data_IF_664149324191
#
_entry.id   IF_664149324191
#
_cell.length_a   1.000
_cell.length_b   1.000
_cell.length_c   1.000
_cell.angle_alpha   90.00
_cell.angle_beta   90.00
_cell.angle_gamma   90.00
#
_symmetry.space_group_name_H-M   'P 1'
#
loop_
_entity.id
_entity.type
_entity.pdbx_description
1 polymer ?
#
# COMPACT_ATOMS: atom_id res chain seq x y z
N UNK A 1 3.84 -18.32 27.55
CA UNK A 1 4.45 -17.29 28.14
C UNK A 1 4.18 -15.77 27.03
N UNK A 2 3.90 -14.42 27.97
CA UNK A 2 3.81 -13.11 27.03
C UNK A 2 4.88 -12.54 27.61
N UNK A 3 5.92 -12.19 27.15
CA UNK A 3 6.89 -10.86 27.65
C UNK A 3 6.42 -9.50 26.89
N UNK A 4 6.47 -8.57 27.51
CA UNK A 4 6.37 -6.82 26.65
C UNK A 4 7.53 -6.38 26.91
N UNK A 5 8.25 -5.33 26.24
CA UNK A 5 9.51 -5.19 26.79
C UNK A 5 9.43 -4.09 25.81
N UNK A 6 8.51 -3.47 25.10
CA UNK A 6 7.94 -2.48 24.24
C UNK A 6 7.37 -1.13 25.18
N UNK A 7 7.88 -0.79 26.21
CA UNK A 7 7.49 -0.15 27.59
C UNK A 7 7.76 -0.85 28.93
N UNK A 8 7.03 -0.43 29.89
CA UNK A 8 7.45 -1.21 31.22
C UNK A 8 7.68 -2.74 31.03
N UNK A 9 8.72 -3.12 31.53
CA UNK A 9 8.91 -5.01 31.72
C UNK A 9 7.75 -5.67 32.22
N UNK A 10 7.00 -6.53 31.09
CA UNK A 10 5.42 -7.16 32.06
C UNK A 10 6.31 -8.71 31.48
N UNK A 11 5.83 -9.66 32.67
CA UNK A 11 5.89 -11.07 32.09
C UNK A 11 4.52 -11.36 32.62
N UNK A 12 3.63 -12.43 31.39
CA UNK A 12 2.61 -12.71 31.73
C UNK A 12 2.34 -14.18 31.41
N UNK A 13 1.36 -15.24 31.98
CA UNK A 13 0.96 -16.57 31.97
C UNK A 13 -0.39 -16.36 31.66
N UNK A 14 -0.85 -16.91 30.47
CA UNK A 14 -2.45 -16.81 30.77
C UNK A 14 -3.75 -15.87 30.62
N UNK A 15 -2.69 -14.57 30.22
CA UNK A 15 -3.23 -13.31 30.24
C UNK A 15 -2.73 -12.66 32.03
N UNK A 16 -2.57 -13.47 32.97
CA UNK A 16 -2.39 -13.11 34.25
C UNK A 16 -0.92 -12.76 34.43
N UNK A 17 -0.81 -11.62 35.37
CA UNK A 17 1.03 -11.09 35.52
C UNK A 17 1.35 -12.23 36.32
N UNK A 18 2.64 -12.27 36.05
CA UNK A 18 3.76 -12.89 36.48
C UNK A 18 5.17 -12.24 37.11
N UNK A 19 5.17 -12.71 38.12
CA UNK A 19 6.65 -11.27 38.60
C UNK A 19 8.02 -12.07 38.52
N UNK A 20 8.41 -11.49 37.99
CA UNK A 20 9.82 -12.17 36.89
C UNK A 20 10.56 -11.27 37.11
N UNK A 21 11.71 -11.46 37.91
CA UNK A 21 12.79 -10.28 38.45
C UNK A 21 12.34 -8.80 39.11
N UNK A 22 12.44 -9.52 40.73
CA UNK A 22 12.47 -8.59 41.54
C UNK A 22 13.17 -7.26 41.58
N UNK A 23 14.26 -7.17 41.03
CA UNK A 23 15.27 -6.22 40.73
C UNK A 23 14.98 -5.96 39.53
N UNK A 24 15.67 -4.17 39.31
CA UNK A 24 15.74 -3.71 37.89
C UNK A 24 17.13 -4.36 36.90
N UNK A 25 17.73 -5.00 37.68
CA UNK A 25 18.75 -5.52 36.87
C UNK A 25 18.34 -7.26 36.69
N UNK A 26 17.30 -7.88 37.09
CA UNK A 26 17.21 -9.07 36.94
C UNK A 26 16.05 -8.43 35.58
N UNK A 27 15.45 -7.77 35.57
CA UNK A 27 14.17 -7.40 34.69
C UNK A 27 14.87 -6.91 33.65
N UNK A 28 15.82 -6.18 34.12
CA UNK A 28 16.90 -5.81 32.79
C UNK A 28 17.61 -6.90 31.90
N UNK A 29 18.41 -7.41 32.87
CA UNK A 29 18.70 -8.73 32.15
C UNK A 29 17.94 -9.64 31.60
N UNK A 30 16.94 -10.29 31.60
CA UNK A 30 15.98 -11.56 30.77
C UNK A 30 15.34 -10.34 29.84
N UNK A 31 15.37 -9.17 29.64
CA UNK A 31 15.13 -8.05 28.84
C UNK A 31 16.05 -8.19 27.32
N UNK A 32 17.29 -7.69 27.91
CA UNK A 32 18.46 -8.09 27.03
C UNK A 32 18.69 -9.63 26.51
N UNK A 33 17.91 -10.82 27.29
CA UNK A 33 17.97 -11.98 26.77
C UNK A 33 17.09 -12.48 25.80
N UNK A 34 15.78 -11.58 26.14
CA UNK A 34 14.75 -11.80 24.90
C UNK A 34 14.68 -10.85 23.83
N UNK A 35 15.39 -9.83 23.86
CA UNK A 35 15.70 -9.16 22.76
C UNK A 35 16.42 -10.11 21.48
N UNK A 36 16.81 -10.91 22.20
CA UNK A 36 18.09 -11.99 21.14
C UNK A 36 17.28 -13.12 21.53
N UNK A 37 16.33 -13.36 21.54
CA UNK A 37 16.03 -14.38 21.85
C UNK A 37 15.96 -16.32 20.65
N UNK A 38 16.65 -17.12 21.34
CA UNK A 38 17.46 -18.17 20.69
C UNK A 38 18.87 -17.62 20.36
N UNK A 39 19.28 -16.62 20.48
CA UNK A 39 20.68 -16.49 20.19
C UNK A 39 21.29 -16.50 21.77
N UNK A 40 23.09 -16.37 22.08
CA UNK A 40 23.69 -16.38 22.77
C UNK A 40 24.12 -15.10 23.40
N UNK A 41 23.98 -14.58 24.12
CA UNK A 41 24.40 -13.32 24.91
C UNK A 41 25.67 -13.52 25.62
N UNK A 42 26.82 -13.22 25.17
CA UNK A 42 28.29 -13.28 26.14
C UNK A 42 27.65 -12.60 27.18
N UNK A 43 28.65 -13.43 28.63
CA UNK A 43 28.49 -12.90 29.70
C UNK A 43 28.92 -11.47 29.82
N UNK A 44 29.91 -11.14 29.09
CA UNK A 44 31.25 -9.64 29.14
C UNK A 44 30.08 -8.48 28.86
N UNK A 45 29.50 -9.10 27.59
CA UNK A 45 28.30 -8.34 27.40
C UNK A 45 27.08 -7.97 28.37
N UNK A 46 26.50 -8.86 29.01
CA UNK A 46 25.78 -8.82 29.87
C UNK A 46 25.55 -7.57 30.95
N UNK A 47 27.06 -8.00 31.29
CA UNK A 47 27.84 -6.89 32.56
C UNK A 47 28.06 -5.43 31.68
N UNK A 48 28.45 -5.48 30.29
CA UNK A 48 28.73 -4.24 30.41
C UNK A 48 27.26 -3.44 29.71
N UNK A 49 26.51 -4.16 29.60
CA UNK A 49 25.01 -3.75 29.39
C UNK A 49 24.54 -2.97 30.87
N UNK A 50 24.37 -4.34 31.74
CA UNK A 50 23.72 -3.97 33.39
C UNK A 50 24.42 -2.52 34.07
N UNK A 51 25.85 -2.45 33.65
CA UNK A 51 26.43 -1.40 34.22
C UNK A 51 27.26 -0.69 33.49
N UNK A 52 26.78 -0.62 32.70
CA UNK A 52 27.26 0.96 31.48
C UNK A 52 28.72 1.00 31.23
N UNK A 53 29.29 0.12 31.58
CA UNK A 53 30.56 0.10 31.29
C UNK A 53 31.31 0.15 32.48
N UNK A 54 30.83 -0.03 33.79
CA UNK A 54 31.49 0.48 34.85
C UNK A 54 30.87 -0.78 36.00
N UNK A 55 31.68 -1.60 36.01
CA UNK A 55 30.91 -3.24 36.53
C UNK A 55 31.61 -3.14 38.00
N UNK A 56 31.19 -3.88 38.74
CA UNK A 56 31.88 -3.96 40.77
C UNK A 56 32.69 -5.06 39.92
N UNK A 57 33.51 -5.27 40.89
CA UNK A 57 34.32 -6.57 40.87
C UNK A 57 33.79 -7.92 40.90
N UNK A 58 32.40 -7.87 41.56
CA UNK A 58 31.33 -8.95 41.98
C UNK A 58 30.62 -9.24 40.61
N UNK A 59 30.74 -8.25 39.60
CA UNK A 59 29.67 -8.46 38.15
C UNK A 59 29.27 -10.03 37.86
N UNK A 60 30.56 -10.64 37.74
CA UNK A 60 30.27 -12.00 37.05
C UNK A 60 28.84 -12.45 38.18
N UNK A 61 29.67 -12.82 39.14
CA UNK A 61 28.70 -13.52 40.53
C UNK A 61 27.30 -12.92 40.60
N UNK A 62 26.91 -11.81 40.42
CA UNK A 62 26.09 -10.87 40.56
C UNK A 62 24.90 -11.46 38.61
N UNK A 63 25.54 -11.74 37.65
CA UNK A 63 25.23 -12.47 36.86
C UNK A 63 24.33 -13.68 36.92
N UNK A 64 25.61 -13.90 37.43
CA UNK A 64 24.97 -15.79 37.61
C UNK A 64 24.22 -16.04 38.78
N UNK A 65 24.45 -15.40 39.51
CA UNK A 65 22.33 -15.35 40.79
C UNK A 65 21.52 -14.49 39.92
N UNK A 66 21.43 -13.79 39.76
CA UNK A 66 20.20 -13.07 38.46
C UNK A 66 19.80 -14.33 37.35
N UNK A 67 20.58 -15.17 36.86
CA UNK A 67 20.37 -15.96 36.36
C UNK A 67 19.85 -17.59 36.79
N UNK A 68 19.90 -17.60 38.14
CA UNK A 68 19.49 -18.58 39.00
C UNK A 68 18.20 -18.45 39.42
N UNK A 69 18.19 -17.08 40.07
CA UNK A 69 16.66 -16.35 39.96
C UNK A 69 15.72 -16.68 39.10
N UNK A 70 16.26 -16.03 37.83
CA UNK A 70 15.29 -16.28 36.78
C UNK A 70 14.91 -17.36 36.36
N UNK A 71 16.04 -18.49 36.12
CA UNK A 71 15.80 -19.70 35.79
C UNK A 71 14.14 -20.51 36.88
N UNK A 72 14.57 -20.07 38.36
CA UNK A 72 13.48 -20.58 39.42
C UNK A 72 12.56 -19.91 39.02
N UNK A 73 12.32 -18.39 38.67
CA UNK A 73 10.49 -18.03 37.91
C UNK A 73 10.16 -18.56 36.85
N UNK A 74 10.97 -18.57 36.16
CA UNK A 74 10.95 -19.12 34.15
C UNK A 74 10.25 -20.34 34.64
N UNK A 75 10.89 -21.84 35.13
CA UNK A 75 10.88 -22.99 34.94
C UNK A 75 9.27 -23.53 35.18
N UNK A 76 8.33 -22.91 36.00
CA UNK A 76 7.38 -23.38 36.19
C UNK A 76 6.63 -23.00 34.94
N UNK A 77 6.89 -22.07 34.33
CA UNK A 77 6.38 -21.50 32.97
C UNK A 77 6.55 -21.99 31.59
N UNK A 78 7.57 -22.81 31.42
CA UNK A 78 7.81 -23.46 30.34
C UNK A 78 9.16 -22.39 29.77
N UNK A 79 9.65 -21.76 30.23
CA UNK A 79 11.08 -20.73 29.57
C UNK A 79 12.00 -20.79 29.98
N UNK A 80 12.67 -21.45 29.44
CA UNK A 80 14.37 -21.95 29.90
C UNK A 80 15.23 -21.30 29.45
N UNK A 81 16.17 -20.63 30.21
CA UNK A 81 17.68 -19.91 30.14
C UNK A 81 18.52 -20.91 29.77
N UNK A 82 19.36 -21.18 29.11
CA UNK A 82 20.28 -22.19 29.04
C UNK A 82 22.08 -21.32 29.03
N UNK A 83 22.78 -21.88 29.53
CA UNK A 83 24.15 -21.69 29.47
C UNK A 83 24.91 -22.30 27.51
N UNK A 84 25.00 -21.57 27.17
CA UNK A 84 26.10 -22.24 26.08
C UNK A 84 27.64 -21.32 26.04
N UNK A 85 28.07 -22.21 26.35
CA UNK A 85 29.73 -21.58 26.24
C UNK A 85 30.00 -20.20 27.20
N UNK A 86 30.46 -19.38 26.75
CA UNK A 86 30.81 -17.93 27.44
C UNK A 86 29.24 -17.72 28.09
N UNK A 87 28.24 -17.64 27.90
CA UNK A 87 27.12 -16.68 27.83
C UNK A 87 25.95 -17.74 27.71
N UNK A 88 24.65 -16.79 28.11
CA UNK A 88 23.37 -17.24 28.51
C UNK A 88 21.89 -16.95 27.19
N UNK A 89 21.13 -17.57 27.10
CA UNK A 89 20.52 -17.66 26.29
C UNK A 89 18.90 -18.21 26.51
N UNK A 90 18.03 -16.84 26.21
CA UNK A 90 16.63 -17.47 26.64
C UNK A 90 16.25 -18.76 25.20
N UNK A 91 15.65 -19.93 25.47
CA UNK A 91 15.31 -20.84 24.66
C UNK A 91 14.26 -20.50 23.26
N UNK A 92 13.85 -20.32 22.08
CA UNK A 92 12.96 -20.24 21.02
C UNK A 92 11.73 -21.36 22.23
N UNK A 93 10.94 -20.97 23.05
CA UNK A 93 10.16 -22.45 23.14
C UNK A 93 8.64 -21.10 22.84
N UNK A 94 7.70 -21.87 23.40
CA UNK A 94 6.38 -21.18 23.30
C UNK A 94 5.93 -20.09 23.68
N UNK A 95 6.49 -19.18 24.10
CA UNK A 95 6.52 -17.78 24.45
C UNK A 95 6.57 -16.98 23.47
N UNK A 96 5.96 -15.52 23.52
CA UNK A 96 5.91 -14.83 22.59
C UNK A 96 6.65 -12.86 23.51
N UNK A 97 7.09 -12.71 22.44
CA UNK A 97 7.89 -11.73 23.22
C UNK A 97 7.09 -10.48 22.44
N UNK A 98 6.44 -9.58 22.55
CA UNK A 98 6.02 -7.95 21.73
C UNK A 98 6.86 -7.38 20.83
N UNK A 99 8.18 -7.22 20.96
CA UNK A 99 9.38 -7.09 20.17
C UNK A 99 9.64 -7.75 18.73
N UNK A 100 9.26 -9.19 18.76
CA UNK A 100 8.78 -10.39 17.56
C UNK A 100 7.52 -9.59 16.77
N UNK A 101 6.42 -10.07 17.42
CA UNK A 101 5.61 -9.30 17.11
C UNK A 101 5.17 -8.33 16.46
N UNK A 102 5.76 -7.02 17.08
CA UNK A 102 6.14 -5.73 16.36
C UNK A 102 6.75 -5.67 15.02
N UNK A 103 8.14 -6.28 15.05
CA UNK A 103 8.64 -6.83 13.88
C UNK A 103 8.04 -7.68 12.70
N UNK A 104 6.88 -8.82 13.40
CA UNK A 104 6.43 -9.42 12.33
C UNK A 104 5.32 -8.29 11.25
N UNK A 105 4.24 -7.77 12.36
CA UNK A 105 3.54 -6.56 11.72
C UNK A 105 4.05 -5.74 11.20
N UNK A 106 5.31 -5.29 11.36
CA UNK A 106 5.93 -4.47 10.31
C UNK A 106 6.11 -5.04 9.02
N UNK A 107 6.93 -6.29 9.05
CA UNK A 107 7.24 -7.17 8.07
C UNK A 107 5.90 -7.38 7.08
N UNK A 108 5.14 -7.73 7.64
CA UNK A 108 3.51 -7.86 6.64
C UNK A 108 2.96 -6.94 6.31
N UNK A 109 2.94 -5.45 6.71
CA UNK A 109 2.68 -4.50 6.53
C UNK A 109 3.90 -3.52 5.18
N UNK A 110 4.88 -4.34 5.24
CA UNK A 110 5.85 -4.04 4.30
C UNK A 110 5.62 -4.61 3.11
N UNK A 111 5.03 -6.16 3.14
CA UNK A 111 4.71 -6.59 1.98
C UNK A 111 3.06 -6.41 1.82
N UNK A 112 1.87 -6.20 2.49
CA UNK A 112 0.54 -5.34 2.15
C UNK A 112 0.64 -4.72 0.67
N UNK A 113 -0.03 -5.32 -0.40
CA UNK A 113 -0.51 -4.17 -1.22
C UNK A 113 -1.35 -3.14 -0.83
N UNK A 114 -2.64 -2.95 -0.45
CA UNK A 114 -3.84 -2.16 -0.22
C UNK A 114 -3.11 -1.17 1.03
N UNK A 115 -3.18 0.44 1.11
CA UNK A 115 -2.69 0.74 2.20
C UNK A 115 -3.48 0.97 3.42
N UNK A 116 -4.79 1.07 3.26
CA UNK A 116 -5.89 0.55 4.67
C UNK A 116 -4.88 -0.67 5.21
N UNK A 117 -5.20 -1.57 4.63
CA UNK A 117 -4.64 -3.01 5.26
C UNK A 117 -2.74 -2.47 5.76
N UNK A 118 -2.11 -1.86 5.48
CA UNK A 118 -0.95 -1.60 5.63
C UNK A 118 -0.90 -0.63 6.97
N UNK A 119 -1.69 0.51 6.61
CA UNK A 119 -2.11 1.21 8.32
C UNK A 119 -2.81 0.35 9.23
N UNK A 120 -3.62 -0.39 9.49
CA UNK A 120 -4.27 -1.32 10.02
C UNK A 120 -3.32 -2.65 11.02
N UNK A 121 -2.33 -2.89 9.91
CA UNK A 121 -1.01 -3.64 10.28
C UNK A 121 0.08 -2.66 11.69
N UNK A 122 0.04 -1.24 11.02
CA UNK A 122 1.30 -1.00 11.83
C UNK A 122 0.52 0.16 12.61
N UNK A 123 -0.63 0.55 12.86
CA UNK A 123 -1.26 0.97 13.95
C UNK A 123 -1.30 0.03 15.28
N UNK A 124 -1.93 -1.75 14.82
CA UNK A 124 -1.55 -2.81 15.65
C UNK A 124 -0.30 -3.10 16.26
N UNK A 125 0.71 -2.87 15.36
CA UNK A 125 1.93 -3.04 15.80
C UNK A 125 2.42 -1.90 16.90
N UNK A 126 2.37 -0.79 16.38
CA UNK A 126 2.71 0.76 17.04
C UNK A 126 1.92 0.83 17.99
N UNK A 127 0.57 0.34 18.48
CA UNK A 127 -0.04 -0.04 19.62
C UNK A 127 0.72 -1.01 20.56
N UNK A 128 1.75 -1.77 20.61
CA UNK A 128 2.15 -2.64 21.34
C UNK A 128 3.43 -2.29 22.22
N UNK A 129 3.62 -0.63 21.38
CA UNK A 129 4.81 0.40 22.31
C UNK A 129 3.49 1.11 23.32
N UNK A 130 3.92 0.74 24.73
CA UNK A 130 3.40 1.80 25.88
C UNK A 130 4.55 2.93 26.06
N UNK A 131 5.63 2.13 26.00
CA UNK A 131 6.54 4.01 26.25
C UNK A 131 7.74 3.48 25.64
N UNK A 132 8.85 3.99 26.01
CA UNK A 132 10.33 3.39 25.34
C UNK A 132 10.59 2.09 26.11
N UNK A 133 12.13 1.37 25.04
CA UNK A 133 11.94 0.47 25.47
C UNK A 133 12.59 -0.09 27.08
N UNK A 134 12.18 -1.00 27.43
CA UNK A 134 12.53 -1.60 28.89
C UNK A 134 12.01 -0.20 29.99
N UNK A 135 11.28 0.60 30.14
CA UNK A 135 10.70 1.78 30.24
C UNK A 135 11.51 2.13 32.23
N UNK A 136 11.05 0.97 33.10
CA UNK A 136 11.79 0.46 34.44
C UNK A 136 12.57 -0.08 34.51
N UNK A 137 13.33 -1.00 33.41
CA UNK A 137 14.51 -1.86 33.72
C UNK A 137 15.63 -1.51 33.41
N UNK A 138 15.41 -0.36 31.73
CA UNK A 138 16.85 0.25 31.26
C UNK A 138 17.02 1.39 31.81
N UNK A 139 17.66 2.49 31.87
CA UNK A 139 17.97 3.93 31.95
C UNK A 139 18.51 4.51 30.32
N UNK A 140 18.22 5.65 30.35
CA UNK A 140 18.44 6.52 29.39
C UNK A 140 19.77 6.16 28.03
N UNK A 141 20.85 5.89 29.10
CA UNK A 141 22.23 5.45 28.34
C UNK A 141 22.30 4.08 27.74
N UNK A 142 22.23 3.26 28.84
CA UNK A 142 21.35 1.65 28.25
C UNK A 142 20.26 1.54 27.02
N UNK A 143 19.27 2.40 27.03
CA UNK A 143 18.46 2.54 25.84
C UNK A 143 19.32 2.78 24.87
N UNK A 144 19.99 3.66 25.09
CA UNK A 144 20.86 4.13 23.73
C UNK A 144 22.01 2.97 23.06
N UNK A 145 22.82 2.42 23.98
CA UNK A 145 23.02 0.92 23.65
C UNK A 145 22.39 -0.52 23.07
N UNK A 146 20.91 -0.13 23.56
CA UNK A 146 19.74 -0.88 22.80
C UNK A 146 19.33 -0.70 21.56
N UNK A 147 19.19 0.42 21.52
CA UNK A 147 18.43 1.55 20.87
C UNK A 147 17.81 0.93 19.37
N UNK A 148 19.86 0.46 18.92
CA UNK A 148 19.80 0.37 17.32
C UNK A 148 18.83 -0.01 16.68
N UNK A 149 18.16 -1.08 16.93
CA UNK A 149 17.35 -1.74 15.93
C UNK A 149 15.69 -1.67 15.95
N UNK A 150 15.71 -1.54 17.34
CA UNK A 150 13.86 -1.83 17.72
C UNK A 150 13.29 -0.26 17.81
N UNK A 151 13.95 0.88 18.17
CA UNK A 151 13.62 2.15 17.78
C UNK A 151 13.81 2.75 16.40
N UNK A 152 14.80 2.02 15.67
CA UNK A 152 14.81 2.05 14.22
C UNK A 152 13.60 1.67 13.56
N UNK A 153 12.96 0.45 14.06
CA UNK A 153 12.49 -0.50 13.17
C UNK A 153 10.91 0.34 13.67
N UNK A 154 10.46 0.84 14.67
CA UNK A 154 9.76 1.77 15.37
C UNK A 154 9.33 3.24 14.13
N UNK A 155 10.88 3.92 14.32
CA UNK A 155 10.23 4.98 13.36
C UNK A 155 10.34 4.80 11.59
N UNK A 156 10.72 3.59 11.22
CA UNK A 156 10.46 2.84 9.86
C UNK A 156 9.05 2.47 9.91
N UNK A 157 8.21 1.93 10.93
CA UNK A 157 6.52 2.01 11.08
C UNK A 157 6.13 2.92 10.98
N UNK A 158 6.24 4.21 11.57
CA UNK A 158 5.54 5.44 11.54
C UNK A 158 5.81 6.26 10.11
N UNK A 159 7.23 5.52 9.52
CA UNK A 159 7.29 6.58 8.07
C UNK A 159 6.47 5.62 7.45
N UNK A 160 6.34 4.09 7.19
CA UNK A 160 5.58 3.16 6.40
C UNK A 160 4.30 3.30 6.55
N UNK A 161 3.71 3.55 7.73
CA UNK A 161 2.49 4.40 8.14
C UNK A 161 1.79 5.53 7.48
N UNK A 162 2.81 6.60 7.56
CA UNK A 162 2.70 8.25 6.99
C UNK A 162 2.64 7.66 5.74
N UNK A 163 3.55 7.03 4.87
CA UNK A 163 3.61 6.96 3.22
C UNK A 163 1.92 6.05 3.19
N UNK A 164 1.68 5.31 3.63
CA UNK A 164 -0.01 4.51 3.87
C UNK A 164 -1.06 5.73 3.96
N UNK A 165 -0.77 6.58 4.71
CA UNK A 165 -1.85 7.39 5.05
C UNK A 165 -1.98 8.59 3.79
N UNK A 166 -0.77 8.89 3.61
CA UNK A 166 -0.82 9.56 2.32
C UNK A 166 -1.34 9.15 0.72
N UNK A 167 -1.04 7.44 1.07
CA UNK A 167 -1.74 6.92 0.10
C UNK A 167 -3.65 6.80 0.29
N UNK A 168 -4.03 7.26 1.46
CA UNK A 168 -5.19 6.93 1.50
C UNK A 168 -5.74 8.75 1.70
N UNK A 169 -4.91 9.80 1.09
CA UNK A 169 -5.40 10.68 1.46
C UNK A 169 -5.39 12.04 2.57
N UNK A 170 -4.98 10.81 4.09
CA UNK A 170 -5.14 11.53 5.01
C UNK A 170 -3.86 12.34 5.43
N UNK A 171 -2.83 12.86 4.80
CA UNK A 171 -2.36 13.79 4.88
C UNK A 171 -2.10 15.04 6.08
N UNK A 172 -3.40 15.01 6.94
CA UNK A 172 -3.35 15.83 8.00
C UNK A 172 -2.82 15.04 9.32
N UNK A 173 -3.01 13.83 9.33
CA UNK A 173 -2.45 12.88 10.52
C UNK A 173 -1.45 12.41 9.97
N UNK A 174 -0.94 12.57 8.98
CA UNK A 174 0.40 12.14 8.57
C UNK A 174 1.33 13.87 8.81
N UNK A 175 1.06 14.43 8.21
CA UNK A 175 1.64 16.09 9.71
C UNK A 175 1.85 15.85 10.82
N UNK A 176 0.38 15.50 11.41
CA UNK A 176 -0.03 15.53 12.91
C UNK A 176 1.63 14.63 13.64
N UNK A 177 1.30 13.48 13.05
CA UNK A 177 1.94 12.37 13.29
C UNK A 177 3.89 12.86 13.40
N UNK A 178 4.42 13.02 11.87
CA UNK A 178 5.51 13.14 11.85
C UNK A 178 6.14 14.57 12.21
N UNK A 179 5.59 15.50 12.72
CA UNK A 179 6.25 16.97 12.87
C UNK A 179 6.95 16.72 14.23
N UNK A 180 6.59 16.22 15.14
CA UNK A 180 6.99 16.20 16.26
C UNK A 180 8.92 14.61 16.22
N UNK A 181 8.02 14.22 15.34
CA UNK A 181 9.57 13.03 15.28
C UNK A 181 10.34 13.95 14.13
N UNK A 182 10.09 14.98 13.11
CA UNK A 182 11.05 15.57 12.89
C UNK A 182 11.99 16.85 13.48
N UNK A 183 11.28 17.36 14.00
CA UNK A 183 12.47 17.91 15.28
C UNK A 183 13.29 17.15 15.99
N UNK A 184 12.93 15.92 16.31
CA UNK A 184 13.71 15.10 17.38
C UNK A 184 14.96 14.50 16.19
N UNK A 185 14.57 14.34 15.30
CA UNK A 185 14.91 13.62 14.19
C UNK A 185 15.46 14.12 13.18
N UNK A 186 16.06 15.23 12.81
CA UNK A 186 15.96 16.38 11.79
C UNK A 186 17.09 16.06 10.46
N UNK A 187 17.58 14.94 10.68
CA UNK A 187 18.67 14.08 9.62
C UNK A 187 18.30 12.79 9.03
N UNK A 188 16.91 12.75 9.31
CA UNK A 188 16.07 11.19 9.09
C UNK A 188 15.62 12.11 7.66
N UNK A 189 16.03 11.79 6.70
CA UNK A 189 15.69 12.30 5.15
C UNK A 189 14.56 11.90 5.16
N UNK A 190 14.48 10.51 5.22
CA UNK A 190 13.24 9.75 4.70
C UNK A 190 11.56 10.08 5.51
N UNK A 191 11.57 10.22 6.87
CA UNK A 191 11.06 11.28 7.64
C UNK A 191 10.12 12.39 6.97
N UNK A 192 11.47 13.50 6.62
CA UNK A 192 11.50 14.76 6.16
C UNK A 192 10.86 14.56 4.57
N UNK A 193 11.20 13.96 4.27
CA UNK A 193 10.20 13.73 2.74
C UNK A 193 9.11 13.19 2.70
N UNK A 194 8.88 12.51 3.20
CA UNK A 194 7.38 12.29 3.73
C UNK A 194 6.64 13.45 4.70
N UNK A 195 6.99 14.06 5.32
CA UNK A 195 6.02 15.49 6.12
C UNK A 195 6.33 16.33 5.09
N UNK A 196 7.36 16.66 4.22
CA UNK A 196 7.33 18.13 2.92
C UNK A 196 6.15 17.40 2.22
N UNK A 197 5.84 15.91 1.97
CA UNK A 197 4.76 15.28 0.99
C UNK A 197 3.56 15.89 1.23
N UNK A 198 3.42 15.77 2.68
CA UNK A 198 2.62 15.92 3.47
C UNK A 198 1.76 17.24 3.35
N UNK A 199 3.02 17.84 3.98
CA UNK A 199 2.81 19.38 3.98
C UNK A 199 2.34 20.22 2.71
N UNK A 200 2.88 19.72 1.28
CA UNK A 200 2.72 20.03 0.47
C UNK A 200 1.06 19.76 -0.06
N UNK A 201 0.55 18.60 0.22
CA UNK A 201 -0.83 18.56 -0.31
C UNK A 201 -1.70 19.06 1.20
N UNK A 202 -1.22 19.31 1.98
CA UNK A 202 -1.99 20.04 3.14
C UNK A 202 -2.01 21.52 2.58
N UNK A 203 -1.99 21.77 1.62
CA UNK A 203 -1.67 23.35 0.40
C UNK A 203 -0.12 23.84 2.12
N UNK A 204 0.20 23.39 2.44
CA UNK A 204 1.36 24.38 3.74
C UNK A 204 2.50 24.41 2.55
N UNK A 205 2.96 24.67 1.14
CA UNK A 205 3.95 24.49 0.38
C UNK A 205 5.05 25.18 1.26
N UNK A 206 4.72 26.17 1.71
CA UNK A 206 5.96 27.32 2.32
C UNK A 206 6.53 26.92 3.41
N UNK A 207 6.02 25.93 4.83
CA UNK A 207 6.22 25.16 5.42
C UNK A 207 7.17 23.95 5.38
N UNK A 208 6.70 23.17 3.90
CA UNK A 208 7.21 22.18 3.45
C UNK A 208 9.07 22.60 3.03
N UNK A 209 9.09 23.77 1.88
CA UNK A 209 10.29 24.25 1.71
C UNK A 209 11.30 25.06 2.93
N UNK A 210 10.67 25.04 3.72
CA UNK A 210 10.88 25.71 4.90
C UNK A 210 12.02 24.83 5.20
N UNK A 211 11.38 23.53 5.82
CA UNK A 211 11.64 22.13 6.77
C UNK A 211 12.96 21.83 5.57
N UNK A 212 12.85 21.32 4.44
CA UNK A 212 13.95 21.21 3.10
C UNK A 212 15.47 22.00 3.92
N UNK A 213 15.00 23.69 3.59
CA UNK A 213 15.89 24.59 4.01
C UNK A 213 16.55 24.28 5.43
N UNK A 214 16.12 23.51 6.31
CA UNK A 214 16.57 23.51 7.67
C UNK A 214 16.93 22.50 8.20
N UNK A 215 16.53 21.08 7.06
CA UNK A 215 17.50 19.85 7.51
C UNK A 215 18.69 20.16 6.42
N UNK A 216 18.29 20.54 5.42
CA UNK A 216 20.06 20.85 4.14
C UNK A 216 20.48 21.61 5.17
N UNK A 217 20.37 22.93 5.64
CA UNK A 217 21.25 23.58 6.58
C UNK A 217 22.05 22.39 7.90
N UNK A 218 21.51 21.39 8.48
CA UNK A 218 21.75 20.85 9.37
C UNK A 218 22.39 19.90 8.87
N UNK A 219 22.49 19.17 7.73
CA UNK A 219 23.10 18.13 6.73
C UNK A 219 24.42 18.75 6.79
N UNK A 220 24.69 19.67 5.61
CA UNK A 220 25.71 20.59 5.95
C UNK A 220 26.86 20.91 6.75
N UNK A 221 26.16 21.58 7.65
CA UNK A 221 26.67 22.12 8.78
C UNK A 221 27.46 20.46 9.88
N UNK A 222 26.66 19.98 10.34
CA UNK A 222 26.88 19.12 11.40
C UNK A 222 27.40 17.57 10.71
N UNK A 223 26.90 17.17 9.44
CA UNK A 223 27.92 16.14 8.84
C UNK A 223 28.49 16.34 7.21
N UNK A 224 28.79 17.45 6.91
CA UNK A 224 29.20 18.08 5.37
C UNK A 224 29.21 17.66 4.05
N UNK A 225 27.59 17.10 4.18
CA UNK A 225 26.91 16.02 3.09
C UNK A 225 25.40 17.17 2.44
N UNK A 226 25.43 16.82 1.52
CA UNK A 226 24.01 17.84 0.94
C UNK A 226 23.51 16.73 0.67
N UNK A 227 21.93 16.71 0.52
CA UNK A 227 20.74 16.13 0.83
C UNK A 227 20.81 14.98 -0.18
N UNK A 228 19.95 13.90 0.40
CA UNK A 228 20.38 12.47 -0.54
C UNK A 228 18.91 12.85 -2.16
N UNK A 229 19.12 11.73 -2.74
CA UNK A 229 18.39 11.79 -3.95
C UNK A 229 16.60 12.05 -3.80
N UNK A 230 16.21 11.12 -3.24
CA UNK A 230 15.12 11.22 -2.29
C UNK A 230 13.97 12.30 -1.68
N UNK A 231 15.34 13.06 -1.15
CA UNK A 231 14.57 14.25 -0.24
C UNK A 231 14.76 15.90 -1.61
N UNK A 232 15.91 15.51 -2.74
CA UNK A 232 16.15 16.69 -3.24
C UNK A 232 14.96 16.51 -4.42
N UNK A 233 14.61 15.41 -5.41
CA UNK A 233 13.44 14.76 -5.78
C UNK A 233 12.20 15.33 -5.15
N UNK A 234 11.64 15.17 -3.82
CA UNK A 234 10.41 15.44 -3.33
C UNK A 234 10.73 17.45 -3.40
N UNK A 235 11.75 18.05 -2.45
CA UNK A 235 11.96 19.46 -3.24
C UNK A 235 11.65 20.21 -4.57
N UNK A 236 11.90 19.18 -5.29
CA UNK A 236 12.25 19.73 -7.18
C UNK A 236 10.71 19.82 -7.09
N UNK A 237 10.15 18.42 -7.05
CA UNK A 237 9.02 18.34 -7.65
C UNK A 237 7.87 19.38 -6.92
N UNK A 238 7.93 20.06 -5.96
CA UNK A 238 7.31 21.03 -4.60
C UNK A 238 7.55 22.51 -5.56
N UNK A 239 9.29 22.78 -6.10
CA UNK A 239 9.36 23.92 -6.37
C UNK A 239 8.37 24.10 -8.14
N UNK A 240 8.09 22.89 -8.66
CA UNK A 240 7.52 22.73 -9.64
C UNK A 240 5.55 22.28 -10.13
N UNK A 241 5.62 22.72 -8.44
CA UNK A 241 4.09 22.46 -8.61
C UNK A 241 3.97 21.12 -9.27
N UNK A 242 4.34 19.87 -8.80
CA UNK A 242 4.11 18.78 -9.69
C UNK A 242 2.92 17.55 -8.84
N UNK A 243 1.70 17.75 -9.62
CA UNK A 243 0.73 17.27 -9.48
C UNK A 243 0.50 15.81 -8.91
N UNK A 244 1.95 15.49 -9.34
CA UNK A 244 2.33 13.94 -8.68
C UNK A 244 2.71 13.72 -7.20
N UNK A 245 3.27 15.08 -6.75
CA UNK A 245 2.64 14.67 -5.24
C UNK A 245 1.41 15.32 -4.38
N UNK A 246 0.23 16.09 -5.34
CA UNK A 246 -0.75 15.91 -4.50
C UNK A 246 -1.02 14.55 -4.38
N UNK A 247 -0.98 13.27 -4.75
CA UNK A 247 -1.95 12.27 -4.79
C UNK A 247 -0.60 10.85 -4.82
N UNK A 248 -0.98 10.10 -4.09
CA UNK A 248 -0.32 8.64 -3.87
C UNK A 248 -0.12 8.51 -5.53
N UNK A 249 1.00 8.06 -6.11
CA UNK A 249 1.11 7.81 -7.20
C UNK A 249 0.26 7.35 -8.49
N UNK A 250 -0.62 7.83 -8.70
CA UNK A 250 -2.00 7.86 -9.28
C UNK A 250 -1.10 7.36 -10.61
N UNK A 251 -2.12 5.93 -11.04
CA UNK A 251 -1.40 5.44 -12.98
C UNK A 251 -2.44 7.00 -13.23
N UNK A 252 -1.17 7.82 -14.26
CA UNK A 252 -1.56 9.01 -14.94
C UNK A 252 -2.90 8.42 -15.98
N UNK A 253 -3.81 7.85 -15.74
CA UNK A 253 -4.78 7.33 -16.14
C UNK A 253 -6.09 7.87 -15.96
N UNK A 254 -6.25 8.91 -14.79
CA UNK A 254 -7.75 9.14 -14.43
C UNK A 254 -8.06 10.67 -15.33
N UNK A 255 -9.79 10.79 -15.11
CA UNK A 255 -10.57 11.88 -15.69
C UNK A 255 -11.51 12.02 -14.31
N UNK A 256 -11.55 12.95 -14.19
CA UNK A 256 -13.00 13.26 -13.20
C UNK A 256 -14.35 13.66 -14.08
N UNK A 257 -15.19 12.72 -13.95
CA UNK A 257 -16.37 12.84 -15.00
C UNK A 257 -17.80 13.01 -13.90
N UNK A 258 -18.46 14.13 -13.85
CA UNK A 258 -19.87 14.01 -12.61
C UNK A 258 -19.18 12.69 -11.25
N UNK A 259 -18.09 14.07 -10.75
CA UNK A 259 -17.34 13.51 -9.32
C UNK A 259 -16.96 12.31 -9.08
N UNK A 260 -16.87 11.09 -9.95
CA UNK A 260 -16.30 9.84 -10.38
C UNK A 260 -15.00 10.07 -10.95
N UNK A 261 -14.06 8.64 -10.20
CA UNK A 261 -12.71 8.81 -10.85
C UNK A 261 -12.38 7.34 -11.99
N UNK A 262 -12.35 8.01 -13.16
CA UNK A 262 -12.11 7.01 -14.30
C UNK A 262 -11.16 7.51 -15.25
N UNK A 263 -11.08 5.82 -15.90
CA UNK A 263 -9.67 5.63 -16.38
C UNK A 263 -9.56 6.80 -17.85
N UNK A 264 -8.45 6.84 -18.13
CA UNK A 264 -8.34 7.67 -19.43
C UNK A 264 -7.90 7.02 -20.88
N UNK A 265 -9.32 7.21 -21.58
CA UNK A 265 -9.52 6.31 -22.64
C UNK A 265 -8.15 6.56 -23.55
N UNK A 266 -7.48 5.27 -23.81
CA UNK A 266 -6.28 5.08 -24.70
C UNK A 266 -6.35 3.94 -25.45
N UNK A 267 -7.47 2.75 -25.39
CA UNK A 267 -7.53 2.12 -26.48
C UNK A 267 -7.81 2.57 -27.96
N UNK A 268 -8.58 3.67 -28.04
CA UNK A 268 -8.83 4.10 -29.37
C UNK A 268 -10.03 3.62 -29.96
N UNK A 269 -11.26 2.94 -28.97
CA UNK A 269 -12.58 2.41 -29.07
C UNK A 269 -12.97 1.85 -27.67
N UNK A 270 -14.40 2.50 -27.70
CA UNK A 270 -14.88 2.12 -26.36
C UNK A 270 -14.89 0.80 -25.80
N UNK A 271 -15.06 -0.41 -26.48
CA UNK A 271 -14.80 -1.83 -26.18
C UNK A 271 -13.62 -1.74 -25.22
N UNK A 272 -12.58 -1.28 -26.37
CA UNK A 272 -11.09 -1.54 -25.49
C UNK A 272 -11.29 -0.58 -24.37
N UNK A 273 -11.66 0.24 -24.59
CA UNK A 273 -11.56 1.42 -22.90
C UNK A 273 -12.49 0.85 -21.49
N UNK A 274 -13.75 -0.39 -22.01
CA UNK A 274 -14.40 -0.95 -21.42
C UNK A 274 -13.88 -1.70 -20.53
N UNK A 275 -12.28 -2.86 -21.45
CA UNK A 275 -11.57 -3.54 -20.78
C UNK A 275 -10.32 -2.45 -19.91
N UNK A 276 -10.28 -1.82 -20.32
CA UNK A 276 -9.27 -0.68 -19.79
C UNK A 276 -9.36 0.03 -18.49
N UNK A 277 -11.10 -0.08 -17.76
CA UNK A 277 -11.38 -0.17 -16.54
C UNK A 277 -11.16 -0.76 -15.29
N UNK A 278 -10.12 -1.89 -16.16
CA UNK A 278 -9.43 -3.07 -14.72
C UNK A 278 -7.92 -3.36 -15.55
N UNK A 279 -6.85 -2.94 -14.62
CA UNK A 279 -5.80 -3.65 -15.21
C UNK A 279 -5.23 -4.48 -14.14
N UNK A 280 -4.00 -5.06 -14.84
CA UNK A 280 -2.94 -6.03 -14.22
C UNK A 280 -4.01 -7.33 -14.19
N UNK A 281 -4.42 -7.26 -15.68
CA UNK A 281 -4.98 -8.77 -15.90
C UNK A 281 -4.43 -10.12 -16.21
N UNK A 282 -3.20 -10.23 -15.61
CA UNK A 282 -2.46 -11.13 -15.27
C UNK A 282 -2.00 -11.57 -13.82
N UNK A 283 -2.71 -10.48 -12.98
CA UNK A 283 -2.46 -11.01 -11.34
C UNK A 283 -3.77 -11.79 -10.75
N UNK A 284 -3.47 -12.68 -9.71
CA UNK A 284 -4.13 -13.36 -9.16
C UNK A 284 -3.43 -13.45 -7.59
N UNK A 285 -4.13 -12.51 -6.45
CA UNK A 285 -5.32 -11.73 -6.58
C UNK A 285 -5.29 -10.34 -7.73
N UNK A 286 -6.17 -9.75 -7.92
CA UNK A 286 -6.12 -8.36 -8.68
C UNK A 286 -5.37 -7.02 -7.88
N UNK A 287 -4.78 -6.83 -8.46
CA UNK A 287 -3.73 -5.45 -7.72
C UNK A 287 -4.84 -4.17 -7.64
N UNK A 288 -4.41 -3.62 -6.01
CA UNK A 288 -5.37 -2.72 -5.31
C UNK A 288 -5.41 -1.79 -6.15
N UNK A 289 -6.72 -1.09 -6.62
CA UNK A 289 -7.29 0.01 -7.19
C UNK A 289 -7.02 -0.78 -8.90
N UNK A 290 -6.69 -1.40 -8.90
CA UNK A 290 -6.87 -2.11 -11.04
C UNK A 290 -8.49 -2.03 -11.31
N UNK A 291 -9.49 -1.99 -10.25
CA UNK A 291 -10.94 -1.97 -10.70
C UNK A 291 -11.28 -0.89 -10.15
N UNK A 292 -11.91 0.15 -11.73
CA UNK A 292 -12.66 1.43 -11.80
C UNK A 292 -13.58 1.34 -11.65
N UNK A 293 -14.74 0.32 -12.47
CA UNK A 293 -16.40 0.04 -12.25
C UNK A 293 -16.65 -0.67 -10.26
N UNK A 294 -16.18 0.86 -9.62
CA UNK A 294 -15.89 0.18 -8.42
C UNK A 294 -17.84 0.01 -8.09
N UNK A 295 -18.63 0.79 -8.53
CA UNK A 295 -20.37 0.50 -8.43
C UNK A 295 -20.79 0.65 -9.56
N UNK A 296 -22.36 0.88 -9.46
CA UNK A 296 -22.84 0.78 -11.06
C UNK A 296 -23.07 2.31 -11.48
N UNK A 297 -22.98 3.45 -9.88
CA UNK A 297 -22.58 4.83 -10.74
C UNK A 297 -21.34 5.01 -11.59
N UNK A 298 -20.48 4.34 -11.07
CA UNK A 298 -19.11 4.66 -12.12
C UNK A 298 -19.25 3.69 -13.62
N UNK A 299 -20.08 2.87 -13.73
CA UNK A 299 -20.20 2.29 -14.98
C UNK A 299 -21.25 3.17 -15.45
N UNK A 300 -22.23 3.43 -14.94
CA UNK A 300 -23.11 4.54 -15.88
C UNK A 300 -22.58 5.94 -16.21
N UNK A 301 -21.66 6.17 -15.47
CA UNK A 301 -20.60 7.80 -15.38
C UNK A 301 -19.40 7.53 -16.34
N UNK A 302 -19.21 5.99 -16.74
CA UNK A 302 -18.12 5.87 -17.76
C UNK A 302 -18.63 5.99 -18.88
N UNK A 303 -19.85 4.87 -19.33
CA UNK A 303 -20.83 5.09 -20.19
C UNK A 303 -20.72 6.01 -20.97
N UNK A 304 -20.98 6.99 -20.20
CA UNK A 304 -21.81 8.80 -20.58
C UNK A 304 -20.17 9.55 -20.94
N UNK A 305 -19.37 9.25 -20.75
CA UNK A 305 -18.22 10.09 -20.56
C UNK A 305 -17.16 9.59 -22.21
N UNK A 306 -17.64 8.05 -22.23
CA UNK A 306 -17.00 7.59 -24.25
C UNK A 306 -17.86 7.77 -24.59
N UNK A 307 -19.12 8.27 -24.28
CA UNK A 307 -20.24 8.45 -24.94
C UNK A 307 -21.25 7.60 -25.51
N UNK A 308 -20.94 6.76 -24.94
CA UNK A 308 -22.12 4.88 -25.22
C UNK A 308 -23.53 5.58 -24.77
N UNK A 309 -23.92 6.16 -23.97
CA UNK A 309 -25.21 6.53 -23.53
C UNK A 309 -25.07 8.42 -23.28
N UNK A 310 -26.16 9.09 -23.66
CA UNK A 310 -26.30 10.62 -23.13
C UNK A 310 -26.21 11.18 -21.98
N UNK A 311 -26.05 12.28 -21.31
CA UNK A 311 -25.76 12.80 -20.28
C UNK A 311 -27.45 12.47 -19.73
N UNK A 312 -28.17 12.73 -20.30
CA UNK A 312 -29.99 12.50 -19.75
C UNK A 312 -30.09 11.64 -19.31
N UNK A 313 -29.89 10.43 -20.09
CA UNK A 313 -30.17 8.87 -19.78
C UNK A 313 -29.05 8.88 -18.68
N UNK A 314 -27.65 9.18 -18.32
CA UNK A 314 -26.94 9.20 -17.57
C UNK A 314 -27.35 9.67 -16.20
N UNK A 315 -27.99 10.80 -16.12
CA UNK A 315 -28.96 10.86 -14.87
C UNK A 315 -30.38 10.25 -14.60
N UNK A 316 -31.11 9.91 -15.44
CA UNK A 316 -31.69 9.10 -15.36
C UNK A 316 -31.69 7.64 -14.99
N UNK A 317 -30.70 7.24 -15.40
CA UNK A 317 -29.64 5.73 -14.36
C UNK A 317 -29.01 5.68 -13.02
N UNK A 318 -28.29 7.22 -13.07
CA UNK A 318 -28.40 7.22 -11.53
C UNK A 318 -29.54 7.58 -10.30
N UNK A 319 -30.85 7.92 -10.93
CA UNK A 319 -31.66 8.07 -10.62
C UNK A 319 -32.85 6.78 -9.80
N UNK A 320 -32.51 6.14 -11.15
CA UNK A 320 -32.75 4.48 -11.42
C UNK A 320 -32.14 3.28 -10.19
N UNK A 321 -30.91 3.53 -10.06
CA UNK A 321 -29.92 2.89 -9.36
C UNK A 321 -29.97 3.24 -8.07
N UNK A 322 -30.60 4.43 -7.13
CA UNK A 322 -30.76 4.74 -6.05
C UNK A 322 -32.37 4.23 -5.68
N UNK A 323 -33.11 3.57 -6.44
CA UNK A 323 -34.25 3.24 -6.02
C UNK A 323 -34.07 1.69 -6.26
N UNK A 324 -33.62 0.73 -6.60
CA UNK A 324 -33.08 -0.33 -6.92
C UNK A 324 -31.88 -0.88 -6.80
N UNK A 325 -30.96 -0.53 -5.92
CA UNK A 325 -29.62 -0.83 -5.81
C UNK A 325 -29.36 -2.22 -5.83
N UNK A 326 -29.88 -3.37 -5.54
CA UNK A 326 -29.41 -5.21 -5.66
C UNK A 326 -29.61 -5.13 -7.21
N UNK A 327 -30.52 -4.92 -7.89
CA UNK A 327 -30.69 -4.39 -9.18
C UNK A 327 -29.58 -3.79 -10.31
N UNK A 328 -29.10 -2.48 -9.83
CA UNK A 328 -28.40 -2.15 -9.74
C UNK A 328 -26.51 -3.14 -9.51
N UNK A 329 -26.71 -3.51 -8.49
CA UNK A 329 -25.39 -4.56 -8.48
C UNK A 329 -25.73 -5.69 -9.18
N UNK A 330 -26.11 -6.54 -9.37
CA UNK A 330 -25.95 -7.74 -10.62
C UNK A 330 -26.04 -6.80 -11.84
N UNK A 331 -26.66 -6.18 -12.64
CA UNK A 331 -25.98 -5.58 -13.99
C UNK A 331 -24.58 -5.03 -13.92
N UNK A 332 -24.10 -4.30 -13.21
CA UNK A 332 -22.71 -4.16 -12.46
C UNK A 332 -21.85 -5.51 -12.78
N UNK A 333 -21.98 -6.76 -12.23
CA UNK A 333 -21.61 -8.00 -12.20
C UNK A 333 -21.64 -8.04 -13.52
N UNK A 334 -22.82 -8.03 -13.78
CA UNK A 334 -22.71 -8.88 -15.85
C UNK A 334 -21.91 -8.05 -16.28
N UNK A 335 -21.62 -6.87 -16.25
CA UNK A 335 -20.65 -5.99 -17.06
C UNK A 335 -19.15 -6.22 -16.81
N UNK A 336 -18.53 -6.43 -15.38
CA UNK A 336 -17.78 -6.99 -15.23
C UNK A 336 -17.29 -8.48 -15.91
N UNK A 337 -18.72 -9.65 -15.54
CA UNK A 337 -18.11 -10.68 -16.54
C UNK A 337 -18.21 -10.55 -18.15
N UNK A 338 -18.40 -9.43 -19.21
CA UNK A 338 -18.96 -9.17 -20.32
C UNK A 338 -17.49 -8.90 -20.12
N UNK A 339 -16.69 -7.40 -19.40
CA UNK A 339 -15.68 -6.94 -19.25
C UNK A 339 -14.61 -8.48 -19.38
N UNK A 340 -14.41 -8.91 -18.69
CA UNK A 340 -13.56 -10.42 -18.27
C UNK A 340 -13.63 -11.39 -19.79
N UNK A 341 -14.75 -11.71 -20.81
CA UNK A 341 -14.94 -12.64 -21.53
C UNK A 341 -14.68 -11.64 -22.94
N UNK A 342 -14.85 -10.72 -22.96
CA UNK A 342 -14.51 -9.45 -23.88
C UNK A 342 -13.02 -8.96 -23.88
N UNK A 343 -11.89 -9.23 -22.90
CA UNK A 343 -10.73 -8.83 -22.74
C UNK A 343 -9.90 -10.34 -23.30
N UNK A 344 -10.61 -11.28 -22.72
CA UNK A 344 -9.88 -12.72 -23.15
C UNK A 344 -10.01 -13.06 -24.79
N UNK A 345 -11.65 -12.88 -25.10
CA UNK A 345 -11.30 -12.92 -26.90
C UNK A 345 -10.20 -12.20 -27.61
N UNK A 346 -10.47 -10.99 -27.36
CA UNK A 346 -9.40 -9.77 -27.69
C UNK A 346 -7.93 -9.88 -27.32
N UNK A 347 -7.43 -11.17 -26.77
CA UNK A 347 -6.04 -10.88 -26.20
C UNK A 347 -5.70 -12.85 -26.57
N UNK A 348 -6.94 -13.43 -26.87
CA UNK A 348 -6.68 -15.07 -26.79
C UNK A 348 -7.15 -15.25 -28.56
N UNK A 349 -6.83 -15.57 -29.43
CA UNK A 349 -7.06 -15.63 -31.08
C UNK A 349 -7.80 -16.84 -30.77
N UNK A 350 -8.12 -17.96 -30.53
CA UNK A 350 -8.18 -19.29 -30.40
C UNK A 350 -9.74 -19.56 -29.13
N UNK A 351 -9.75 -18.51 -28.69
CA UNK A 351 -10.91 -17.81 -27.23
C UNK A 351 -12.26 -18.24 -27.98
N UNK A 352 -12.74 -19.39 -28.08
CA UNK A 352 -14.00 -19.41 -28.42
C UNK A 352 -15.02 -19.12 -27.81
N UNK A 353 -14.92 -19.38 -26.19
CA UNK A 353 -15.57 -19.62 -24.94
C UNK A 353 -16.21 -17.90 -25.04
N UNK A 354 -15.10 -17.01 -25.04
CA UNK A 354 -15.12 -15.87 -24.91
C UNK A 354 -15.61 -15.09 -25.89
N UNK A 355 -15.61 -15.13 -27.33
CA UNK A 355 -16.02 -14.78 -28.50
C UNK A 355 -18.02 -15.09 -28.38
N UNK A 356 -18.39 -16.78 -27.86
CA UNK A 356 -19.33 -16.97 -27.97
C UNK A 356 -20.42 -16.10 -26.68
N UNK A 357 -19.72 -15.38 -25.09
CA UNK A 357 -20.57 -14.65 -24.39
C UNK A 357 -20.44 -13.44 -24.39
N UNK A 358 -19.69 -12.84 -25.57
CA UNK A 358 -19.90 -11.67 -25.86
C UNK A 358 -20.92 -11.50 -27.15
N UNK A 359 -21.30 -12.21 -27.84
CA UNK A 359 -22.09 -12.62 -28.94
C UNK A 359 -23.22 -12.83 -28.58
N UNK A 360 -23.53 -13.32 -27.08
CA UNK A 360 -24.74 -13.43 -26.76
C UNK A 360 -25.24 -12.18 -25.73
N UNK A 361 -24.51 -11.58 -24.98
CA UNK A 361 -24.59 -10.13 -24.80
C UNK A 361 -24.74 -9.03 -25.99
N UNK A 362 -24.18 -9.44 -27.29
CA UNK A 362 -24.81 -8.53 -28.47
C UNK A 362 -25.92 -8.70 -29.04
N UNK A 363 -26.34 -10.18 -28.75
CA UNK A 363 -27.34 -10.21 -29.78
C UNK A 363 -28.65 -9.89 -28.54
N UNK A 364 -28.46 -9.50 -27.53
CA UNK A 364 -29.48 -9.65 -26.37
C UNK A 364 -29.49 -7.75 -26.75
N UNK A 365 -28.47 -7.30 -26.60
CA UNK A 365 -28.43 -5.99 -27.01
C UNK A 365 -28.73 -5.26 -28.45
N UNK A 366 -28.90 -6.13 -29.65
CA UNK A 366 -29.16 -5.70 -30.52
C UNK A 366 -30.50 -5.73 -30.85
N UNK A 367 -31.24 -6.29 -29.46
CA UNK A 367 -33.14 -6.61 -29.91
C UNK A 367 -33.35 -4.87 -29.42
N UNK A 368 -32.56 -4.51 -28.16
CA UNK A 368 -33.02 -3.35 -27.53
C UNK A 368 -32.43 -2.05 -28.30
N UNK A 369 -31.60 -1.75 -29.46
CA UNK A 369 -31.26 -1.24 -30.30
C UNK A 369 -32.33 -0.56 -31.08
N UNK A 370 -31.98 1.05 -30.73
CA UNK A 370 -33.06 1.87 -31.69
C UNK A 370 -32.02 2.29 -32.53
N UNK A 371 -32.57 2.98 -34.03
CA UNK A 371 -31.58 3.64 -34.88
C UNK A 371 -32.39 5.23 -34.93
N UNK A 372 -31.43 5.85 -34.12
CA UNK A 372 -31.80 7.29 -34.11
C UNK A 372 -31.10 8.20 -35.32
N UNK A 373 -31.26 9.36 -35.60
CA UNK A 373 -31.11 10.74 -36.53
C UNK A 373 -30.35 11.91 -35.34
N UNK A 374 -29.18 11.64 -34.87
CA UNK A 374 -28.46 12.71 -34.42
C UNK A 374 -28.96 14.26 -35.33
N UNK A 375 -28.63 15.16 -34.08
CA UNK A 375 -28.73 16.86 -34.59
C UNK A 375 -27.97 17.31 -35.69
N UNK A 376 -27.31 17.06 -36.25
CA UNK A 376 -26.24 16.87 -37.48
C UNK A 376 -26.28 16.15 -39.17
N UNK A 377 -27.29 15.69 -38.02
CA UNK A 377 -28.09 14.38 -39.40
C UNK A 377 -27.56 12.81 -39.45
N UNK A 378 -26.59 12.53 -38.84
CA UNK A 378 -26.11 11.54 -38.72
C UNK A 378 -27.14 10.46 -38.10
N UNK A 379 -26.90 9.01 -38.87
CA UNK A 379 -27.70 7.78 -37.95
C UNK A 379 -27.15 7.16 -36.94
N UNK A 380 -27.35 6.90 -35.49
CA UNK A 380 -26.72 6.30 -34.80
C UNK A 380 -27.67 5.21 -34.12
N UNK A 381 -27.13 3.68 -33.66
CA UNK A 381 -27.87 2.77 -33.16
C UNK A 381 -27.45 3.62 -31.43
N UNK A 382 -28.55 3.33 -30.86
CA UNK A 382 -28.54 4.01 -29.34
C UNK A 382 -29.59 3.09 -28.73
N UNK A 383 -29.01 2.58 -26.97
CA UNK A 383 -29.95 1.89 -26.43
C UNK A 383 -31.05 2.68 -26.50
N UNK A 384 -32.56 1.88 -26.12
CA UNK A 384 -33.70 2.06 -26.06
C UNK A 384 -33.91 2.78 -24.20
N UNK A 385 -34.31 3.87 -23.75
CA UNK A 385 -34.95 3.82 -22.61
C UNK A 385 -35.34 2.66 -21.86
N UNK A 386 -35.90 1.48 -22.21
CA UNK A 386 -36.73 0.77 -21.61
C UNK A 386 -35.72 -0.15 -21.57
N UNK A 387 -34.14 -0.05 -21.91
CA UNK A 387 -33.30 -1.13 -21.24
C UNK A 387 -33.48 -0.90 -19.82
N UNK A 388 -33.48 0.00 -19.30
CA UNK A 388 -33.36 0.87 -17.53
C UNK A 388 -32.37 0.53 -17.20
N UNK A 389 -31.77 -0.14 -16.06
CA UNK A 389 -30.50 -0.21 -15.47
C UNK A 389 -29.23 -1.19 -16.25
N UNK A 390 -30.06 -1.90 -17.59
CA UNK A 390 -29.17 -2.56 -18.49
C UNK A 390 -28.82 -1.85 -19.33
N UNK A 391 -28.78 -0.79 -19.52
CA UNK A 391 -28.43 0.40 -20.75
C UNK A 391 -26.93 0.54 -20.82
N UNK A 392 -26.09 0.68 -19.46
CA UNK A 392 -24.45 0.65 -20.38
C UNK A 392 -24.53 -0.57 -20.73
N UNK A 393 -24.88 -1.77 -19.95
CA UNK A 393 -24.28 -3.07 -20.57
C UNK A 393 -24.69 -2.77 -22.09
N UNK A 394 -26.06 -2.76 -22.62
CA UNK A 394 -26.08 -2.99 -23.65
C UNK A 394 -25.67 -1.95 -24.97
N UNK A 395 -25.21 -0.91 -24.64
CA UNK A 395 -24.20 0.05 -25.13
C UNK A 395 -23.07 -0.51 -25.16
N UNK A 396 -22.38 -1.25 -24.48
CA UNK A 396 -20.92 -1.46 -24.28
C UNK A 396 -20.71 -3.21 -25.05
N UNK A 397 -21.76 -3.93 -24.50
CA UNK A 397 -22.19 -4.99 -25.61
C UNK A 397 -21.97 -4.87 -27.21
N UNK A 398 -23.07 -3.85 -27.72
CA UNK A 398 -23.19 -3.13 -28.98
C UNK A 398 -21.84 -2.84 -29.57
N UNK A 399 -21.27 -1.94 -28.76
CA UNK A 399 -19.55 -1.25 -29.46
C UNK A 399 -18.60 -2.31 -29.32
N UNK A 400 -18.88 -3.59 -28.40
CA UNK A 400 -17.62 -4.65 -28.64
C UNK A 400 -18.21 -5.89 -29.66
N UNK A 401 -19.28 -5.99 -29.95
CA UNK A 401 -19.54 -6.37 -31.69
C UNK A 401 -19.40 -5.71 -32.76
N UNK A 402 -19.15 -4.57 -32.92
CA UNK A 402 -18.26 -3.26 -33.54
C UNK A 402 -17.08 -3.78 -33.65
N UNK A 403 -16.29 -3.78 -32.53
CA UNK A 403 -15.21 -4.08 -32.61
C UNK A 403 -14.61 -5.23 -33.26
N UNK A 404 -15.50 -6.56 -32.71
CA UNK A 404 -14.78 -7.32 -32.83
C UNK A 404 -15.31 -7.72 -34.67
N UNK A 405 -15.85 -6.96 -35.07
CA UNK A 405 -16.33 -6.85 -36.60
C UNK A 405 -15.50 -5.97 -37.57
N UNK A 406 -14.66 -5.09 -36.94
CA UNK A 406 -13.49 -4.13 -37.13
C UNK A 406 -12.46 -4.96 -37.68
N UNK A 407 -11.72 -4.89 -38.90
CA UNK A 407 -10.76 -5.50 -39.22
C UNK A 407 -9.10 -4.61 -38.26
N UNK A 408 -9.71 -3.51 -38.10
CA UNK A 408 -8.73 -2.64 -37.18
C UNK A 408 -8.70 -3.24 -35.98
N UNK A 409 -9.07 -4.28 -34.88
CA UNK A 409 -8.87 -5.72 -34.06
C UNK A 409 -7.56 -6.13 -34.57
N UNK A 410 -6.77 -6.02 -35.85
CA UNK A 410 -5.95 -6.85 -35.95
C UNK A 410 -4.70 -6.06 -35.49
N UNK A 411 -4.99 -4.72 -35.41
CA UNK A 411 -3.56 -3.57 -35.06
C UNK A 411 -3.80 -3.69 -33.17
N UNK A 412 -4.36 -4.61 -33.12
CA UNK A 412 -4.48 -4.28 -31.11
C UNK A 412 -3.78 -4.76 -30.82
N UNK A 413 -2.84 -4.37 -29.49
CA UNK A 413 -2.13 -4.52 -28.42
C UNK A 413 -2.15 -4.62 -27.34
N UNK A 414 -1.60 -5.53 -26.16
CA UNK A 414 -1.49 -5.13 -25.30
C UNK A 414 -0.02 -4.25 -24.35
N UNK A 415 -0.64 -3.76 -23.44
CA UNK A 415 0.86 -2.93 -22.86
C UNK A 415 1.55 -4.27 -22.17
N UNK A 416 2.65 -3.53 -22.30
CA UNK A 416 3.78 -5.09 -22.13
C UNK A 416 4.23 -4.43 -20.43
N UNK A 417 3.26 -3.53 -19.47
CA UNK A 417 3.83 -3.82 -18.49
C UNK A 417 2.30 -4.34 -17.29
N UNK A 418 2.74 -5.49 -16.55
CA UNK A 418 2.00 -6.43 -16.34
C UNK A 418 1.33 -6.27 -15.07
N UNK A 419 2.03 -4.65 -14.73
CA UNK A 419 0.69 -4.28 -13.77
C UNK A 419 -0.53 -3.52 -14.52
N UNK A 420 -0.07 -3.42 -15.34
CA UNK A 420 -1.37 -2.63 -16.48
C UNK A 420 -1.93 -3.66 -17.48
N UNK A 421 -1.01 -4.07 -18.37
CA UNK A 421 -2.27 -5.02 -19.70
C UNK A 421 -3.51 -4.37 -20.51
N UNK A 422 -3.50 -3.00 -20.07
CA UNK A 422 -3.96 -2.14 -21.15
C UNK A 422 -4.07 -2.63 -22.47
N UNK A 423 -5.43 -2.79 -23.02
CA UNK A 423 -5.43 -2.84 -24.73
C UNK A 423 -5.39 -1.40 -25.20
N UNK A 424 -4.94 -1.68 -26.71
CA UNK A 424 -5.10 -0.35 -27.59
C UNK A 424 -4.66 -0.36 -28.82
N UNK A 425 -5.29 -0.10 -29.97
CA UNK A 425 -5.22 -0.05 -31.26
C UNK A 425 -3.51 0.78 -31.61
N UNK A 426 -2.97 0.03 -32.02
CA UNK A 426 -1.72 0.53 -33.00
C UNK A 426 -1.61 0.60 -34.18
N UNK A 427 -2.51 1.32 -34.79
CA UNK A 427 -2.45 1.77 -36.28
C UNK A 427 -0.87 2.43 -37.13
N UNK A 428 -0.17 2.52 -35.76
CA UNK A 428 1.07 3.43 -36.77
C UNK A 428 2.11 1.96 -36.69
N UNK A 429 1.87 0.86 -36.33
CA UNK A 429 2.99 0.24 -36.19
C UNK A 429 4.19 0.36 -34.34
N UNK A 430 3.83 1.74 -34.42
CA UNK A 430 5.11 2.06 -33.18
C UNK A 430 4.54 2.47 -32.15
N UNK A 431 3.03 2.06 -31.37
CA UNK A 431 2.84 2.20 -30.15
C UNK A 431 2.89 1.11 -29.43
N UNK A 432 4.11 0.91 -28.71
CA UNK A 432 4.60 -0.13 -27.72
C UNK A 432 4.14 -0.13 -26.36
N UNK A 433 3.05 1.01 -25.44
CA UNK A 433 2.37 1.39 -24.96
C UNK A 433 1.51 2.04 -25.00
N UNK A 434 0.40 1.37 -24.10
CA UNK A 434 -0.92 2.19 -23.54
C UNK A 434 -0.84 3.49 -23.42
N UNK A 435 0.63 4.02 -22.27
CA UNK A 435 0.92 5.36 -22.57
C UNK A 435 2.52 5.63 -22.16
N UNK A 436 2.96 6.05 -23.45
CA UNK A 436 4.34 6.25 -23.13
C UNK A 436 5.23 7.26 -21.73
N UNK A 437 4.23 8.29 -21.45
CA UNK A 437 4.51 8.90 -20.54
C UNK A 437 4.63 8.29 -18.94
N UNK A 438 3.79 6.81 -19.11
CA UNK A 438 3.61 5.91 -17.50
C UNK A 438 4.03 4.79 -17.95
N UNK A 439 3.49 3.78 -19.33
CA UNK A 439 4.09 2.59 -18.94
C UNK A 439 5.41 2.50 -19.39
N UNK A 440 5.65 3.47 -20.62
CA UNK A 440 6.04 3.87 -21.05
C UNK A 440 7.90 3.98 -20.86
N UNK A 441 8.04 4.82 -19.43
CA UNK A 441 9.06 5.16 -18.71
C UNK A 441 8.98 4.49 -16.98
N UNK A 442 8.32 3.65 -16.88
CA UNK A 442 8.57 3.02 -16.24
C UNK A 442 10.29 2.65 -15.42
N UNK A 443 10.54 2.31 -14.20
CA UNK A 443 11.73 2.08 -13.86
C UNK A 443 12.07 0.41 -13.81
N UNK A 444 11.10 -0.39 -13.57
CA UNK A 444 11.30 -1.53 -14.18
C UNK A 444 12.36 -2.25 -15.07
N UNK A 445 13.11 -1.18 -15.96
CA UNK A 445 14.15 -1.47 -17.34
C UNK A 445 15.01 -2.16 -16.80
N UNK A 446 14.34 -3.91 -16.35
CA UNK A 446 15.75 -4.84 -16.74
C UNK A 446 15.29 -5.52 -17.81
N UNK A 447 15.80 -5.66 -19.23
CA UNK A 447 14.97 -6.87 -20.20
C UNK A 447 14.12 -5.79 -20.94
N UNK A 448 14.52 -5.78 -22.20
CA UNK A 448 14.55 -5.67 -23.91
C UNK A 448 15.45 -4.99 -24.88
N UNK A 449 16.39 -5.33 -24.73
CA UNK A 449 17.13 -5.19 -25.63
C UNK A 449 17.86 -6.42 -25.79
N UNK A 450 17.39 -7.00 -26.64
CA UNK A 450 17.53 -8.31 -27.45
C UNK A 450 16.29 -8.99 -28.34
N UNK A 451 16.73 -8.39 -29.86
CA UNK A 451 16.09 -8.70 -30.69
C UNK A 451 15.46 -8.15 -31.97
#
# INVERSE_FOLDING_TARGET
>A
MEFRLLGPFEARHQGRPVEVGSRRQERCLLGVLLLDTGRMVRTDRLIDLLWNGRPPASARGAVQTYIGRLRGALTPYGVRISTRGQGYLVEADEHRVDVDEFGELVRAAGAAADPAERVRLLDRGLALWRGPLLADAADGELRDRLHGTVEELRLVAVELRAEAQLALGQHARAVAELMPLAARHPAREQLVAVLMTALYRGARQADALRLYGTTRQLLVDELGVEPGPRLREVHRRILRGDDRLDRPGRPVYEVRVRDECLPWSVGGHPALDFCNTFAGWGHEPPLPGAEWLRGYRTLAVWAGHVGLVDDVSVGRLLHLARRDPDRAEAVLAEARDLRHALYGCLTDPDGRHGFEVVARYAETAAKELVFRRETDGRGRWWPDLAAGLRMPLHAVAWSAAHLLADPRRLALRSCPDERCGWLFLDESGLRRWCSLGTCGRSPDRSRCHSA
#
